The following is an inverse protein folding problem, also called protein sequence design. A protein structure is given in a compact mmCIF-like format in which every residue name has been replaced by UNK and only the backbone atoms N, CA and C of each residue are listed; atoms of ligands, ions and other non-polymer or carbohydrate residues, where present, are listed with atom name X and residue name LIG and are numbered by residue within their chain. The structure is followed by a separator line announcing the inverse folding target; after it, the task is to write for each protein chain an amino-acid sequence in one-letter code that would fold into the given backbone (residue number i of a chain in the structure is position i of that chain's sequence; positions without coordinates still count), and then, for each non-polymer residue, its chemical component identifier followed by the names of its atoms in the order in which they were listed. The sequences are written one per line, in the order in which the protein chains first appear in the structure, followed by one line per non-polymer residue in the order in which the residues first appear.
data_IF_338096629978
#
_entry.id   IF_338096629978
#
_cell.length_a   1.000
_cell.length_b   1.000
_cell.length_c   1.000
_cell.angle_alpha   90.00
_cell.angle_beta   90.00
_cell.angle_gamma   90.00
#
_symmetry.space_group_name_H-M   'P 1'
#
loop_
_entity.id
_entity.type
_entity.pdbx_description
1 polymer ?
#
# COMPACT_ATOMS: atom_id res chain seq x y z
N UNK A 1 19.55 26.13 4.16
CA UNK A 1 18.01 25.18 3.78
C UNK A 1 17.89 23.66 3.11
N UNK A 2 17.55 22.93 3.64
CA UNK A 2 17.73 21.74 3.11
C UNK A 2 16.63 21.98 1.79
N UNK A 3 17.00 21.07 0.72
CA UNK A 3 16.45 21.20 -0.36
C UNK A 3 15.41 19.63 0.00
N UNK A 4 15.52 18.90 0.92
CA UNK A 4 14.58 17.77 1.34
C UNK A 4 13.83 18.00 2.63
N UNK A 5 12.46 17.54 2.42
CA UNK A 5 11.97 17.49 3.58
C UNK A 5 12.34 16.31 4.68
N UNK A 6 12.62 16.74 5.46
CA UNK A 6 13.43 15.68 6.82
C UNK A 6 12.12 16.31 8.20
N UNK A 7 11.39 14.63 8.75
CA UNK A 7 10.71 15.27 9.77
C UNK A 7 11.50 15.50 11.15
N UNK A 8 11.44 16.31 11.96
CA UNK A 8 12.27 16.22 13.30
C UNK A 8 12.09 15.38 14.37
N UNK A 9 13.26 14.92 14.25
CA UNK A 9 13.31 13.75 15.67
C UNK A 9 12.58 12.66 15.02
N UNK A 10 12.07 12.15 14.07
CA UNK A 10 11.60 11.36 13.08
C UNK A 10 12.62 10.23 11.98
N UNK A 11 12.24 9.13 12.04
CA UNK A 11 12.29 8.60 10.69
C UNK A 11 11.51 8.46 9.45
N UNK A 12 11.73 8.61 8.47
CA UNK A 12 10.42 8.51 7.24
C UNK A 12 10.96 7.10 6.16
N UNK A 13 9.78 6.43 6.45
CA UNK A 13 10.17 5.52 5.50
C UNK A 13 8.56 5.64 4.71
N UNK A 14 8.66 4.70 3.97
CA UNK A 14 7.36 4.62 2.73
C UNK A 14 6.57 5.79 2.29
N UNK A 15 7.18 5.84 1.24
CA UNK A 15 6.13 7.31 0.85
C UNK A 15 5.43 6.89 -0.48
N UNK A 16 4.05 7.36 0.11
CA UNK A 16 2.90 7.25 -0.57
C UNK A 16 2.58 8.21 -1.09
N UNK A 17 2.87 8.34 -2.74
CA UNK A 17 2.50 9.81 -3.61
C UNK A 17 0.96 9.92 -3.44
N UNK A 18 0.30 11.19 -3.37
CA UNK A 18 -1.00 11.34 -3.82
C UNK A 18 -1.18 12.89 -4.10
N UNK A 19 -1.90 13.05 -5.33
CA UNK A 19 -2.13 14.54 -5.83
C UNK A 19 -3.14 14.79 -5.96
N UNK A 20 -3.42 16.15 -5.48
CA UNK A 20 -5.37 16.44 -5.90
C UNK A 20 -5.10 17.83 -5.82
N UNK A 21 -6.19 18.56 -6.62
CA UNK A 21 -6.56 19.69 -7.03
C UNK A 21 -5.21 20.78 -6.86
N UNK A 22 -4.10 19.81 -7.57
CA UNK A 22 -3.01 20.90 -7.21
C UNK A 22 -2.09 20.89 -6.49
N UNK A 23 -2.39 20.42 -6.00
CA UNK A 23 -1.68 20.37 -4.19
C UNK A 23 -1.19 18.70 -4.67
N UNK A 24 0.51 18.62 -4.08
CA UNK A 24 1.47 17.32 -4.24
C UNK A 24 0.97 16.86 -2.63
N UNK A 25 0.61 15.97 -1.93
CA UNK A 25 0.18 15.47 -0.79
C UNK A 25 0.96 13.78 -0.71
N UNK A 26 1.89 14.25 -0.06
CA UNK A 26 3.20 12.59 -0.29
C UNK A 26 2.66 12.28 1.40
N UNK A 27 2.28 10.87 1.25
CA UNK A 27 1.58 10.24 2.87
C UNK A 27 3.61 9.30 2.93
N UNK A 28 3.67 9.05 4.23
CA UNK A 28 5.00 8.90 4.84
C UNK A 28 4.66 7.95 6.24
N UNK A 29 5.09 6.69 6.45
CA UNK A 29 5.11 6.32 7.54
C UNK A 29 6.07 7.06 8.44
N UNK A 30 6.21 7.36 9.24
CA UNK A 30 6.93 8.36 10.80
C UNK A 30 7.47 7.31 11.38
N UNK A 31 8.40 7.21 12.02
CA UNK A 31 9.09 6.00 12.84
C UNK A 31 9.37 4.77 12.38
N UNK A 32 9.46 4.64 11.15
CA UNK A 32 9.49 3.96 10.28
C UNK A 32 11.03 2.65 10.68
N UNK A 33 10.88 1.88 11.42
CA UNK A 33 11.66 0.98 12.12
C UNK A 33 13.13 1.16 12.70
N UNK A 34 12.98 3.16 13.53
CA UNK A 34 13.44 3.77 13.99
C UNK A 34 13.63 2.96 15.42
N UNK A 35 12.39 3.02 16.34
CA UNK A 35 12.38 2.05 17.66
C UNK A 35 11.34 0.84 17.64
N UNK A 36 11.48 -0.23 17.56
CA UNK A 36 10.25 -1.10 17.43
C UNK A 36 10.03 -1.77 18.52
N UNK A 37 9.75 -0.98 19.85
CA UNK A 37 9.26 -0.95 20.86
C UNK A 37 7.61 -0.62 20.89
N UNK A 38 7.14 -1.44 21.60
CA UNK A 38 5.56 -1.57 22.26
C UNK A 38 5.08 0.15 21.78
N UNK A 39 5.91 1.29 22.19
CA UNK A 39 5.09 2.28 22.26
C UNK A 39 5.39 2.91 20.86
N UNK A 40 6.22 2.47 20.02
CA UNK A 40 6.71 3.03 18.87
C UNK A 40 6.47 2.58 17.39
N UNK A 41 4.95 2.63 16.92
CA UNK A 41 4.14 1.76 15.88
C UNK A 41 4.28 3.30 14.78
N UNK A 42 4.48 2.48 13.62
CA UNK A 42 4.37 3.41 12.48
C UNK A 42 3.42 4.04 12.17
N UNK A 43 3.14 5.19 11.99
CA UNK A 43 2.47 5.96 12.04
C UNK A 43 1.83 6.84 10.84
N UNK A 44 0.66 7.11 9.95
CA UNK A 44 0.98 7.97 8.33
C UNK A 44 0.67 9.45 8.77
N UNK A 45 1.94 9.85 8.11
CA UNK A 45 1.14 11.50 8.12
C UNK A 45 1.41 12.48 6.66
N UNK A 46 0.16 13.05 6.41
CA UNK A 46 0.74 13.50 5.57
C UNK A 46 1.39 15.00 5.34
N UNK A 47 1.95 14.77 4.32
CA UNK A 47 2.37 16.32 4.11
C UNK A 47 2.14 17.32 2.65
N UNK A 48 2.07 17.98 2.24
CA UNK A 48 1.32 19.30 1.33
C UNK A 48 2.39 20.05 0.85
N UNK A 49 2.23 20.27 -0.61
CA UNK A 49 3.37 21.25 -0.72
C UNK A 49 2.44 21.74 -2.36
N UNK A 50 3.11 22.78 -2.46
CA UNK A 50 2.65 23.44 -3.90
C UNK A 50 3.97 23.84 -5.14
N UNK A 51 4.73 23.83 -4.28
CA UNK A 51 5.87 24.17 -4.77
C UNK A 51 7.04 22.92 -4.79
N UNK A 52 6.84 21.95 -4.24
CA UNK A 52 7.67 20.85 -3.73
C UNK A 52 8.90 21.36 -2.91
N UNK A 53 8.80 22.68 -2.36
CA UNK A 53 10.05 22.84 -1.38
C UNK A 53 9.69 22.91 -0.18
N UNK A 54 8.27 23.98 -0.01
CA UNK A 54 8.07 24.54 1.25
C UNK A 54 6.95 23.10 1.61
N UNK A 55 6.70 22.55 3.04
CA UNK A 55 5.96 21.41 3.22
C UNK A 55 5.46 21.75 4.78
N UNK A 56 4.06 21.89 4.70
CA UNK A 56 3.39 21.28 5.58
C UNK A 56 3.04 20.20 5.86
N UNK A 57 3.08 19.60 7.25
CA UNK A 57 2.65 18.61 8.17
C UNK A 57 1.63 18.33 8.44
N UNK A 58 0.90 16.80 8.48
CA UNK A 58 -0.42 16.65 8.55
C UNK A 58 -0.77 15.18 9.61
N UNK A 59 -1.10 15.56 10.86
CA UNK A 59 -0.91 14.17 11.63
C UNK A 59 -2.48 13.33 11.53
N UNK A 60 -2.28 12.22 10.45
CA UNK A 60 -3.47 11.71 9.96
C UNK A 60 -4.35 10.89 11.36
N UNK A 61 -3.39 10.69 12.56
CA UNK A 61 -3.29 9.14 13.69
C UNK A 61 -3.59 8.00 13.31
N UNK A 62 -3.41 8.09 12.22
CA UNK A 62 -3.35 6.57 11.06
C UNK A 62 -2.24 5.57 11.80
N UNK A 63 -2.35 4.23 12.53
CA UNK A 63 -1.47 3.51 12.84
C UNK A 63 -1.65 2.39 12.09
N UNK A 64 -0.48 1.90 11.21
CA UNK A 64 -0.47 0.77 10.14
C UNK A 64 1.10 1.06 9.32
N UNK A 65 1.00 -0.36 8.45
CA UNK A 65 2.10 -0.22 7.41
C UNK A 65 1.86 0.31 6.07
N UNK A 66 2.60 0.34 4.74
CA UNK A 66 2.52 0.69 3.90
C UNK A 66 1.01 0.47 3.15
N UNK A 67 0.13 1.15 2.13
CA UNK A 67 -0.67 1.19 1.57
C UNK A 67 -1.11 2.78 0.45
N UNK A 68 -2.32 2.75 0.22
CA UNK A 68 -2.71 3.42 -1.12
C UNK A 68 -3.71 4.61 -0.34
N UNK A 69 -4.03 5.37 -0.67
CA UNK A 69 -5.22 6.52 -1.06
C UNK A 69 -5.51 6.94 -2.23
N UNK A 70 -7.05 6.54 -2.55
CA UNK A 70 -7.76 6.86 -3.77
C UNK A 70 -9.19 7.86 -3.26
N UNK A 71 -9.82 8.83 -4.18
CA UNK A 71 -10.91 9.18 -3.94
C UNK A 71 -11.71 8.80 -4.97
N UNK A 72 -12.89 8.57 -4.07
CA UNK A 72 -14.37 8.08 -5.08
C UNK A 72 -15.22 9.02 -4.56
N UNK A 73 -16.22 9.55 -5.50
CA UNK A 73 -17.42 10.25 -5.21
C UNK A 73 -17.07 11.24 -3.90
N UNK A 74 -16.33 12.13 -3.68
CA UNK A 74 -15.89 13.29 -3.21
C UNK A 74 -15.02 12.67 -1.77
N UNK A 75 -15.21 11.00 -1.67
CA UNK A 75 -14.62 10.99 -0.22
C UNK A 75 -13.35 10.34 -0.59
N UNK A 76 -12.33 10.45 0.51
CA UNK A 76 -10.70 9.87 0.16
C UNK A 76 -11.53 8.32 1.40
N UNK A 77 -10.59 7.28 0.31
CA UNK A 77 -10.42 5.85 1.75
C UNK A 77 -8.88 5.92 1.09
N UNK A 78 -8.17 5.05 2.45
CA UNK A 78 -6.86 5.04 2.66
C UNK A 78 -7.20 3.18 3.31
N UNK A 79 -6.17 2.54 2.11
CA UNK A 79 -6.40 1.23 2.31
C UNK A 79 -4.76 0.89 3.26
N UNK A 80 -4.25 0.23 4.46
CA UNK A 80 -3.30 -0.04 4.73
C UNK A 80 -3.03 -1.44 5.58
N UNK A 81 -2.10 -1.87 5.38
CA UNK A 81 -1.77 -3.15 6.18
C UNK A 81 -1.77 -2.77 7.85
N UNK A 82 -1.58 -3.79 8.80
CA UNK A 82 -1.39 -4.00 9.87
C UNK A 82 -0.82 -5.65 10.42
N UNK A 83 0.35 -5.12 10.76
CA UNK A 83 0.96 -6.18 11.61
C UNK A 83 1.04 -7.10 12.85
N UNK A 84 0.68 -7.90 12.50
CA UNK A 84 0.34 -8.81 14.24
C UNK A 84 1.61 -9.54 14.93
N UNK A 85 1.39 -9.50 15.99
CA UNK A 85 2.66 -10.88 15.81
C UNK A 85 2.32 -12.48 15.60
N UNK A 86 3.45 -12.58 15.56
CA UNK A 86 3.29 -14.48 14.90
C UNK A 86 2.55 -15.16 16.35
N UNK A 87 1.57 -16.44 15.66
CA UNK A 87 1.39 -16.77 14.50
C UNK A 87 0.03 -16.05 13.80
N UNK A 88 -0.36 -14.92 14.53
CA UNK A 88 -1.61 -14.34 13.84
C UNK A 88 -1.84 -13.47 12.64
N UNK A 89 -2.61 -13.70 11.87
CA UNK A 89 -2.42 -13.03 10.70
C UNK A 89 -1.83 -11.48 10.49
N UNK A 90 -1.65 -10.87 9.27
CA UNK A 90 -1.95 -9.62 8.84
C UNK A 90 -3.10 -8.97 8.08
N UNK A 91 -3.67 -7.92 8.39
CA UNK A 91 -4.48 -7.63 8.25
C UNK A 91 -4.35 -6.66 7.23
N UNK A 92 -5.64 -5.87 6.08
CA UNK A 92 -5.38 -4.97 5.51
C UNK A 92 -6.95 -4.33 6.52
N UNK A 93 -7.07 -3.34 6.28
CA UNK A 93 -7.61 -2.39 6.84
C UNK A 93 -8.00 -0.61 6.11
N UNK A 94 -9.40 -0.62 6.23
CA UNK A 94 -10.10 0.64 5.25
C UNK A 94 -10.27 1.99 6.43
N UNK A 95 -9.80 2.68 6.11
CA UNK A 95 -10.41 4.40 6.40
C UNK A 95 -10.48 5.42 5.64
N UNK A 96 -11.74 6.16 6.01
CA UNK A 96 -12.03 7.34 5.23
C UNK A 96 -12.00 8.95 5.90
N UNK A 97 -12.12 9.47 4.52
CA UNK A 97 -11.79 11.05 5.41
C UNK A 97 -12.87 12.01 3.73
N UNK A 98 -13.26 13.16 4.93
CA UNK A 98 -13.77 14.09 3.62
C UNK A 98 -12.54 15.37 3.30
N UNK A 99 -11.58 15.07 4.17
CA UNK A 99 -10.09 16.46 3.77
C UNK A 99 -8.82 15.94 3.83
N UNK A 100 -8.42 14.53 3.92
CA UNK A 100 -7.11 14.04 4.34
C UNK A 100 -6.42 14.38 5.84
N UNK A 101 -7.06 15.03 6.22
CA UNK A 101 -6.75 15.48 7.93
C UNK A 101 -7.41 14.82 8.84
N UNK A 102 -8.80 14.61 8.56
CA UNK A 102 -8.83 13.60 10.08
C UNK A 102 -9.85 12.36 8.95
N UNK A 103 -9.40 10.99 9.92
CA UNK A 103 -9.31 10.15 9.30
C UNK A 103 -10.59 8.82 9.77
N UNK A 104 -11.44 8.16 9.65
CA UNK A 104 -12.31 7.62 10.47
C UNK A 104 -11.99 6.21 9.91
N UNK A 105 -11.44 5.14 10.74
CA UNK A 105 -11.46 3.69 10.46
C UNK A 105 -12.55 2.83 10.09
N UNK A 106 -12.64 2.20 9.07
CA UNK A 106 -14.07 1.13 9.17
C UNK A 106 -13.90 -0.50 9.43
N UNK A 107 -13.75 -0.86 10.70
CA UNK A 107 -13.72 -1.96 11.15
C UNK A 107 -14.16 -2.92 10.47
N UNK A 108 -15.14 -3.21 10.34
CA UNK A 108 -15.97 -4.06 10.05
C UNK A 108 -15.63 -4.34 8.41
N UNK A 109 -14.88 -3.59 7.74
CA UNK A 109 -13.96 -3.58 6.34
C UNK A 109 -12.70 -4.42 6.08
N UNK A 110 -12.32 -4.85 7.72
CA UNK A 110 -10.96 -5.39 7.82
C UNK A 110 -11.10 -6.82 7.43
N UNK A 111 -10.01 -7.09 6.56
CA UNK A 111 -10.16 -8.67 6.16
C UNK A 111 -8.61 -9.15 6.15
N UNK A 112 -8.33 -10.20 6.08
CA UNK A 112 -6.55 -11.19 5.96
C UNK A 112 -6.87 -12.04 5.08
N UNK A 113 -5.73 -12.90 5.11
CA UNK A 113 -6.04 -13.41 3.78
C UNK A 113 -6.71 -14.79 3.96
N UNK A 114 -6.68 -15.41 2.62
CA UNK A 114 -8.19 -16.82 2.96
C UNK A 114 -7.33 -17.84 3.00
N UNK A 115 -6.42 -17.43 3.59
CA UNK A 115 -5.51 -19.09 4.10
C UNK A 115 -5.35 -20.41 2.93
N UNK A 116 -6.17 -19.68 1.53
CA UNK A 116 -6.36 -21.07 0.23
C UNK A 116 -5.20 -20.43 -0.88
N UNK A 117 -5.55 -19.32 -0.95
CA UNK A 117 -4.37 -19.10 -2.22
C UNK A 117 -3.42 -18.08 -1.43
N UNK A 118 -3.25 -17.81 -0.57
CA UNK A 118 -2.18 -16.58 -0.08
C UNK A 118 -2.14 -16.95 0.96
N UNK A 119 -0.91 -17.08 1.84
CA UNK A 119 -0.42 -17.13 2.85
C UNK A 119 -0.09 -15.72 3.45
N UNK A 120 -0.51 -16.44 5.41
CA UNK A 120 -1.16 -15.28 6.05
C UNK A 120 -0.40 -14.42 6.00
N UNK A 121 0.71 -14.52 6.40
CA UNK A 121 1.59 -13.12 7.16
C UNK A 121 2.37 -12.40 5.97
N UNK A 122 2.63 -13.08 4.72
CA UNK A 122 2.83 -11.90 3.50
C UNK A 122 1.41 -11.46 2.95
N UNK A 123 0.74 -10.59 3.58
CA UNK A 123 -0.23 -9.98 3.13
C UNK A 123 -0.04 -8.77 3.84
N UNK A 124 -0.02 -7.28 2.94
CA UNK A 124 0.36 -6.16 2.67
C UNK A 124 0.57 -5.07 1.87
N UNK A 125 0.86 -3.64 2.09
CA UNK A 125 0.73 -2.74 1.35
C UNK A 125 0.32 -2.97 0.05
N UNK A 126 -1.27 -2.62 0.54
CA UNK A 126 -2.25 -2.61 -0.67
C UNK A 126 -2.29 -1.48 -1.55
N UNK A 127 -2.27 -1.69 -2.77
CA UNK A 127 -2.66 -0.14 -3.77
C UNK A 127 -3.69 -0.97 -4.64
N UNK A 128 -4.81 0.16 -4.42
CA UNK A 128 -6.50 0.19 -5.14
C UNK A 128 -6.29 1.08 -6.27
N UNK A 129 -6.89 0.44 -7.21
CA UNK A 129 -7.11 1.32 -8.59
C UNK A 129 -8.40 0.73 -9.05
N UNK A 130 -9.45 1.32 -10.30
CA UNK A 130 -9.94 1.34 -10.73
C UNK A 130 -9.65 0.27 -11.85
N UNK A 131 -10.34 -0.48 -12.07
CA UNK A 131 -9.93 -1.36 -13.35
C UNK A 131 -10.72 -1.30 -14.51
N UNK A 132 -11.21 -0.07 -15.43
CA UNK A 132 -11.94 -0.06 -16.72
C UNK A 132 -12.56 -1.73 -17.58
N UNK A 133 -11.68 -2.06 -17.62
CA UNK A 133 -12.01 -3.27 -18.55
C UNK A 133 -12.66 -4.68 -17.80
N UNK A 134 -12.58 -4.35 -16.44
CA UNK A 134 -14.08 -5.47 -15.20
C UNK A 134 -14.72 -4.41 -14.74
N UNK A 135 -14.53 -2.88 -14.56
CA UNK A 135 -16.03 -2.07 -14.35
C UNK A 135 -15.80 -2.42 -12.75
N UNK A 136 -14.48 -2.55 -11.99
CA UNK A 136 -14.45 -2.76 -10.70
C UNK A 136 -12.98 -2.52 -10.20
N UNK A 137 -12.85 -2.36 -8.44
CA UNK A 137 -11.83 -2.19 -7.82
C UNK A 137 -11.39 -3.09 -7.65
N UNK A 138 -9.52 -2.77 -8.02
CA UNK A 138 -8.51 -3.75 -8.34
C UNK A 138 -7.73 -3.41 -6.51
N UNK A 139 -7.42 -4.65 -6.06
CA UNK A 139 -6.51 -4.07 -4.81
C UNK A 139 -5.38 -5.18 -4.75
N UNK A 140 -3.83 -4.51 -5.36
CA UNK A 140 -2.74 -5.41 -5.54
C UNK A 140 -2.47 -5.17 -4.39
N UNK A 141 -1.12 -6.04 -3.94
CA UNK A 141 -0.49 -6.64 -2.40
C UNK A 141 0.81 -6.86 -2.42
N UNK A 142 1.39 -6.84 -1.67
CA UNK A 142 2.68 -7.64 -1.40
C UNK A 142 2.00 -8.95 -1.02
N UNK A 143 2.37 -10.23 -1.50
CA UNK A 143 1.49 -11.67 -1.05
C UNK A 143 2.67 -12.60 -1.38
N UNK A 144 2.65 -14.09 -0.52
CA UNK A 144 2.82 -15.01 -0.67
C UNK A 144 1.88 -15.96 -1.25
N UNK A 145 1.78 -16.79 -1.94
CA UNK A 145 0.86 -17.68 -2.69
C UNK A 145 1.06 -19.06 -1.83
N UNK A 146 0.37 -19.16 -1.55
CA UNK A 146 0.37 -21.03 -0.56
C UNK A 146 1.31 -21.99 -1.49
N UNK A 147 1.73 -23.10 -0.84
CA UNK A 147 1.92 -24.00 -1.89
C UNK A 147 3.34 -24.86 -1.12
N UNK A 148 4.01 -25.69 -1.66
CA UNK A 148 5.26 -26.07 -0.80
C UNK A 148 6.47 -25.51 -1.76
N UNK A 149 6.60 -24.52 -1.93
CA UNK A 149 8.27 -24.32 -2.81
C UNK A 149 8.56 -23.13 -1.85
N UNK A 150 9.66 -22.72 -1.63
CA UNK A 150 10.22 -21.50 -1.32
C UNK A 150 9.90 -20.36 -1.73
N UNK A 151 9.56 -20.26 -3.14
CA UNK A 151 9.60 -19.79 -4.30
C UNK A 151 8.37 -19.19 -4.76
N UNK A 152 7.65 -18.15 -3.70
CA UNK A 152 6.03 -18.50 -3.62
C UNK A 152 5.70 -16.74 -3.35
N UNK A 153 6.66 -16.05 -3.77
CA UNK A 153 6.57 -14.53 -3.78
C UNK A 153 5.50 -14.21 -5.12
N UNK A 154 4.61 -13.28 -4.68
CA UNK A 154 3.46 -12.45 -5.67
C UNK A 154 3.38 -11.18 -5.34
N UNK A 155 3.15 -10.42 -6.14
CA UNK A 155 2.17 -9.85 -6.04
C UNK A 155 -0.07 -10.20 -6.03
N UNK A 156 -0.52 -9.84 -4.88
CA UNK A 156 -1.86 -10.69 -4.99
C UNK A 156 -2.92 -9.73 -5.79
N UNK A 157 -3.78 -10.28 -5.38
CA UNK A 157 -4.92 -9.66 -6.48
C UNK A 157 -6.39 -9.84 -5.76
N UNK A 158 -7.20 -8.82 -4.97
CA UNK A 158 -8.39 -8.87 -4.63
C UNK A 158 -9.41 -7.91 -5.39
N UNK A 159 -10.77 -8.51 -5.21
CA UNK A 159 -11.64 -7.54 -6.96
C UNK A 159 -12.74 -6.87 -6.01
N UNK A 160 -13.27 -5.54 -6.24
CA UNK A 160 -14.59 -5.11 -5.13
C UNK A 160 -15.28 -4.65 -6.29
N UNK A 161 -16.38 -4.49 -6.09
CA UNK A 161 -17.52 -3.55 -6.54
C UNK A 161 -17.93 -2.43 -5.74
N UNK A 162 -18.01 -2.47 -4.21
CA UNK A 162 -18.12 -1.27 -3.31
C UNK A 162 -16.95 -1.28 -2.05
N UNK A 163 -15.63 -1.12 -2.34
CA UNK A 163 -14.68 -0.82 -1.58
C UNK A 163 -14.98 -1.61 -0.49
N UNK A 164 -15.85 -2.24 0.24
CA UNK A 164 -16.32 -2.82 1.54
C UNK A 164 -15.85 -4.16 1.41
N UNK A 165 -16.50 -5.23 -0.02
CA UNK A 165 -16.16 -6.42 0.05
C UNK A 165 -14.87 -7.00 -0.83
N UNK A 166 -14.23 -7.58 -0.31
CA UNK A 166 -13.33 -7.87 -1.40
C UNK A 166 -13.12 -9.71 -1.90
N UNK A 167 -13.35 -9.56 -2.81
CA UNK A 167 -13.06 -11.23 -3.25
C UNK A 167 -11.59 -11.53 -3.51
N UNK A 168 -11.05 -12.70 -3.45
CA UNK A 168 -9.94 -13.18 -3.44
C UNK A 168 -9.89 -13.69 -5.00
N UNK A 169 -8.64 -13.29 -5.66
CA UNK A 169 -8.07 -13.67 -6.57
C UNK A 169 -7.06 -14.65 -6.92
N UNK A 170 -6.84 -15.78 -7.98
CA UNK A 170 -5.45 -15.65 -8.27
C UNK A 170 -4.41 -14.59 -8.41
N UNK A 171 -3.31 -14.54 -8.10
CA UNK A 171 -2.41 -13.38 -7.89
C UNK A 171 -1.68 -12.58 -9.56
N UNK A 172 -2.07 -11.17 -9.05
CA UNK A 172 -1.34 -10.36 -10.34
C UNK A 172 -0.60 -10.64 -10.99
N UNK A 173 0.23 -11.11 -10.27
CA UNK A 173 1.94 -11.66 -10.73
C UNK A 173 2.40 -12.47 -9.81
N UNK A 174 3.04 -13.60 -10.69
CA UNK A 174 3.58 -14.79 -9.91
C UNK A 174 4.80 -15.37 -10.30
N UNK A 175 6.12 -14.85 -10.73
CA UNK A 175 6.45 -15.46 -12.04
C UNK A 175 7.44 -16.30 -10.76
N UNK A 176 7.25 -17.07 -10.24
CA UNK A 176 7.64 -18.19 -9.22
C UNK A 176 9.59 -18.10 -9.18
N UNK A 177 9.65 -16.70 -8.92
CA UNK A 177 11.27 -16.81 -8.74
C UNK A 177 11.67 -15.79 -7.35
N UNK A 178 10.68 -15.59 -6.84
CA UNK A 178 11.08 -14.43 -5.56
C UNK A 178 10.56 -15.71 -4.35
N UNK A 179 11.59 -15.90 -3.04
CA UNK A 179 11.33 -16.23 -2.08
C UNK A 179 10.33 -15.73 -0.87
N UNK A 180 10.40 -13.99 -0.92
CA UNK A 180 9.24 -13.51 -0.08
C UNK A 180 8.40 -12.55 -1.21
N UNK A 181 7.37 -12.06 -0.89
CA UNK A 181 6.75 -11.15 -0.89
C UNK A 181 7.57 -10.26 -2.34
N UNK A 182 6.31 -9.64 -3.28
CA UNK A 182 6.99 -8.15 -3.57
C UNK A 182 6.25 -7.11 -3.22
N UNK A 183 7.25 -6.03 -2.20
CA UNK A 183 6.74 -5.19 -1.66
C UNK A 183 6.62 -3.66 -2.23
N UNK A 184 5.37 -3.12 -1.66
CA UNK A 184 5.52 -1.66 -2.26
C UNK A 184 4.74 -1.98 -4.03
N UNK A 185 3.70 -2.60 -3.97
CA UNK A 185 3.38 -2.97 -5.68
C UNK A 185 2.42 -1.53 -5.83
N UNK A 186 3.17 -0.58 -7.19
CA UNK A 186 2.24 0.17 -8.01
C UNK A 186 1.79 0.04 -9.44
N UNK A 187 0.80 0.27 -9.54
CA UNK A 187 0.43 -0.15 -10.80
C UNK A 187 -0.61 0.84 -11.31
N UNK A 188 0.22 2.01 -12.22
CA UNK A 188 -0.13 3.05 -13.23
C UNK A 188 0.09 2.76 -14.88
N UNK A 189 -0.70 3.48 -15.98
CA UNK A 189 -0.84 4.08 -16.89
C UNK A 189 0.22 4.71 -17.28
N UNK A 190 1.10 4.78 -18.18
CA UNK A 190 1.88 6.52 -19.10
C UNK A 190 2.23 5.68 -20.16
N UNK A 191 1.12 7.12 -20.80
CA UNK A 191 1.78 7.11 -22.33
C UNK A 191 0.41 5.47 -22.62
N UNK A 192 0.96 4.45 -23.75
CA UNK A 192 0.58 3.41 -23.87
C UNK A 192 1.20 2.42 -23.45
N UNK A 193 1.51 2.57 -22.11
CA UNK A 193 1.67 1.34 -21.43
C UNK A 193 1.76 1.28 -20.02
N UNK A 194 1.01 0.42 -19.47
CA UNK A 194 0.85 0.22 -17.86
C UNK A 194 2.07 -0.51 -17.82
N UNK A 195 2.43 0.01 -16.29
CA UNK A 195 3.20 -0.24 -15.40
C UNK A 195 3.24 -1.10 -14.03
N UNK A 196 3.69 -2.26 -13.73
CA UNK A 196 3.66 -2.61 -12.06
C UNK A 196 5.28 -2.58 -12.06
N UNK A 197 5.09 -1.68 -10.65
CA UNK A 197 6.34 -1.48 -9.87
C UNK A 197 6.54 -1.86 -8.24
N UNK A 198 7.45 -2.75 -8.42
CA UNK A 198 7.58 -3.33 -6.61
C UNK A 198 8.93 -3.53 -6.26
N UNK A 199 9.45 -3.50 -5.06
CA UNK A 199 10.85 -3.73 -4.34
C UNK A 199 10.77 -5.32 -4.23
N UNK A 200 12.13 -6.17 -4.62
CA UNK A 200 12.28 -7.23 -4.64
C UNK A 200 13.39 -7.37 -3.43
N UNK A 201 12.83 -8.13 -2.40
CA UNK A 201 14.10 -8.44 -1.35
C UNK A 201 14.59 -10.55 -1.60
N UNK A 202 14.64 -10.73 -2.69
CA UNK A 202 15.45 -12.14 -3.08
C UNK A 202 17.25 -12.00 -2.69
N UNK A 203 17.42 -11.93 -4.07
CA UNK A 203 19.56 -11.84 -3.65
C UNK A 203 19.89 -10.78 -3.67
N UNK A 204 18.91 -9.53 -4.50
CA UNK A 204 19.65 -7.95 -3.82
C UNK A 204 18.26 -7.55 -3.75
N UNK A 205 18.42 -6.48 -2.81
CA UNK A 205 17.26 -5.27 -2.49
C UNK A 205 17.01 -4.41 -3.74
N UNK A 206 16.25 -4.70 -4.33
CA UNK A 206 15.66 -3.27 -6.22
C UNK A 206 14.77 -3.38 -6.18
N UNK A 207 14.47 -2.08 -6.90
CA UNK A 207 12.87 -1.77 -7.34
C UNK A 207 12.95 -1.96 -9.03
N UNK A 208 12.24 -2.57 -9.29
CA UNK A 208 11.67 -3.21 -10.28
C UNK A 208 10.29 -3.07 -10.92
N UNK A 209 10.23 -3.17 -12.31
CA UNK A 209 9.03 -2.98 -13.03
C UNK A 209 8.87 -3.91 -14.12
N UNK A 210 7.60 -3.97 -14.49
CA UNK A 210 7.22 -4.76 -15.86
C UNK A 210 6.57 -3.65 -16.27
N UNK A 211 6.16 -4.23 -17.93
CA UNK A 211 5.46 -2.99 -18.68
C UNK A 211 4.52 -4.10 -19.47
N UNK A 212 3.52 -3.88 -19.75
CA UNK A 212 2.47 -4.04 -20.84
C UNK A 212 1.57 -3.15 -21.85
N UNK A 213 1.06 -3.35 -22.60
CA UNK A 213 0.33 -2.67 -23.25
C UNK A 213 -1.14 -3.13 -23.00
N UNK A 214 -1.91 -3.83 -22.16
CA UNK A 214 -2.88 -4.22 -21.37
C UNK A 214 -2.36 -3.99 -20.27
N UNK A 215 -3.79 -4.25 -19.22
CA UNK A 215 -3.48 -4.46 -17.88
C UNK A 215 -3.25 -5.80 -17.33
#
# INVERSE_FOLDING_TARGET
MSLYFRPEKAVLGDVIPYYDNGVFKPFYLRNYRANRDEQHQDSWVMLSTTDHIHYTEHDTKIVGGTGSVIKVDGLYHMFYCTFQKLPEKNYMNHAVSTDLDVWMEIPEDRFASDDVIYEPIHWRDPFVFWSEEENCWWMIFAAQKKGKTTRRGCVGLCKSKDLHHWDYCEPFYAPMNAQCAFECPDFFRMGDWYYLVFSSYADRYQTMYRKSRSP
#
